data_IF_357879058270
#
_entry.id   IF_357879058270
#
_cell.length_a   1.000
_cell.length_b   1.000
_cell.length_c   1.000
_cell.angle_alpha   90.00
_cell.angle_beta   90.00
_cell.angle_gamma   90.00
#
_symmetry.space_group_name_H-M   'P 1'
#
loop_
_entity.id
_entity.type
_entity.pdbx_description
1 polymer ?
#
# COMPACT_ATOMS: atom_id res chain seq x y z
N UNK A 1 6.13 18.14 1.61
CA UNK A 1 5.71 16.68 0.38
C UNK A 1 4.34 16.39 1.14
N UNK A 2 3.26 16.69 -0.04
CA UNK A 2 2.29 16.29 0.34
C UNK A 2 1.52 14.95 0.48
N UNK A 3 0.85 14.35 1.62
CA UNK A 3 0.31 13.21 1.54
C UNK A 3 -0.06 12.54 0.66
N UNK A 4 -0.66 13.25 0.05
CA UNK A 4 -1.53 13.02 -1.29
C UNK A 4 -0.41 12.34 -2.18
N UNK A 5 1.09 12.48 -1.99
CA UNK A 5 2.00 12.25 -2.65
C UNK A 5 2.72 10.88 -2.25
N UNK A 6 2.59 10.77 -1.41
CA UNK A 6 3.13 9.50 -0.45
C UNK A 6 2.16 8.44 -0.87
N UNK A 7 0.65 8.69 -0.63
CA UNK A 7 -0.22 7.78 -0.32
C UNK A 7 -0.38 7.19 -2.16
N UNK A 8 -0.28 7.81 -3.29
CA UNK A 8 -0.29 7.71 -4.23
C UNK A 8 1.20 6.85 -5.02
N UNK A 9 2.36 7.23 -4.16
CA UNK A 9 3.82 6.51 -4.39
C UNK A 9 3.17 5.52 -4.30
N UNK A 10 3.00 4.89 -2.84
CA UNK A 10 2.75 3.54 -2.59
C UNK A 10 1.47 2.62 -3.21
N UNK A 11 0.33 3.22 -3.58
CA UNK A 11 -0.55 2.73 -4.08
C UNK A 11 0.47 2.22 -6.00
N UNK A 12 1.49 2.88 -6.41
CA UNK A 12 2.02 2.40 -7.72
C UNK A 12 2.72 1.96 -7.30
N UNK A 13 3.40 1.71 -6.73
CA UNK A 13 4.30 0.70 -5.82
C UNK A 13 3.88 -0.73 -5.53
N UNK A 14 2.86 -0.20 -4.49
CA UNK A 14 2.16 -1.62 -4.71
C UNK A 14 1.61 -2.71 -6.13
N UNK A 15 1.14 -1.11 -7.15
CA UNK A 15 1.16 -1.90 -8.49
C UNK A 15 1.50 -2.70 -9.15
N UNK A 16 2.91 -2.37 -9.56
CA UNK A 16 3.55 -2.57 -9.92
C UNK A 16 4.41 -4.04 -9.27
N UNK A 17 4.62 -4.18 -7.89
CA UNK A 17 4.82 -5.30 -7.67
C UNK A 17 4.09 -6.76 -8.01
N UNK A 18 2.39 -6.19 -8.07
CA UNK A 18 2.05 -7.26 -8.18
C UNK A 18 1.73 -7.56 -9.56
N UNK A 19 1.83 -6.36 -10.46
CA UNK A 19 2.25 -6.97 -11.92
C UNK A 19 3.05 -7.89 -12.31
N UNK A 20 4.52 -7.69 -11.97
CA UNK A 20 5.59 -8.08 -11.89
C UNK A 20 5.91 -9.40 -10.90
N UNK A 21 4.83 -9.60 -10.08
CA UNK A 21 4.98 -11.13 -9.29
C UNK A 21 3.58 -11.88 -10.37
N UNK A 22 2.90 -11.29 -10.56
CA UNK A 22 2.24 -11.89 -11.64
C UNK A 22 2.69 -12.60 -12.71
N UNK A 23 3.36 -11.51 -13.48
CA UNK A 23 4.03 -11.64 -14.92
C UNK A 23 5.37 -12.52 -14.15
N UNK A 24 5.93 -12.88 -13.17
CA UNK A 24 6.99 -14.15 -12.83
C UNK A 24 6.20 -15.29 -12.27
N UNK A 25 5.56 -15.09 -12.05
CA UNK A 25 4.49 -16.71 -11.70
C UNK A 25 4.10 -17.08 -12.88
N UNK A 26 3.79 -16.55 -13.99
CA UNK A 26 3.56 -17.37 -15.25
C UNK A 26 4.52 -18.15 -15.73
N UNK A 27 5.61 -17.58 -15.65
CA UNK A 27 7.11 -18.30 -15.81
C UNK A 27 7.79 -19.38 -14.70
N UNK A 28 7.46 -18.79 -13.07
CA UNK A 28 8.01 -19.51 -12.25
C UNK A 28 7.17 -20.65 -11.56
N UNK A 29 7.16 -21.62 -11.39
CA UNK A 29 5.46 -22.42 -10.91
C UNK A 29 5.80 -23.70 -10.18
N UNK A 30 7.13 -23.39 -9.59
CA UNK A 30 7.35 -24.45 -8.46
C UNK A 30 7.42 -24.26 -6.99
N UNK A 31 7.36 -24.91 -5.98
CA UNK A 31 7.29 -24.56 -4.48
C UNK A 31 7.93 -23.52 -3.94
N UNK A 32 9.66 -23.30 -4.84
CA UNK A 32 9.89 -22.03 -4.40
C UNK A 32 9.35 -20.57 -4.68
N UNK A 33 8.49 -20.98 -5.65
CA UNK A 33 7.54 -19.44 -6.16
C UNK A 33 6.15 -19.24 -5.19
N UNK A 34 5.62 -20.72 -4.98
CA UNK A 34 4.65 -20.85 -3.74
C UNK A 34 4.86 -19.96 -2.20
N UNK A 35 6.25 -20.73 -1.93
CA UNK A 35 6.75 -20.04 -0.87
C UNK A 35 6.63 -18.40 -0.41
N UNK A 36 7.86 -17.89 -1.38
CA UNK A 36 7.87 -16.92 -1.56
C UNK A 36 6.39 -15.92 -1.87
N UNK A 37 5.36 -16.23 -2.37
CA UNK A 37 4.01 -15.61 -2.36
C UNK A 37 3.97 -15.74 -0.92
N UNK A 38 3.42 -16.53 -0.44
CA UNK A 38 3.24 -17.07 1.16
C UNK A 38 3.57 -15.99 1.82
N UNK A 39 4.95 -16.11 1.98
CA UNK A 39 6.05 -16.12 3.03
C UNK A 39 6.30 -14.38 2.97
N UNK A 40 6.29 -13.72 1.92
CA UNK A 40 6.80 -12.61 1.62
C UNK A 40 5.90 -11.50 0.56
N UNK A 41 5.23 -12.20 -0.34
CA UNK A 41 4.70 -10.99 -1.43
C UNK A 41 3.07 -10.80 -0.58
N UNK A 42 2.35 -11.71 -0.28
CA UNK A 42 1.28 -11.51 0.29
C UNK A 42 1.27 -10.15 1.77
N UNK A 43 2.54 -11.07 2.16
CA UNK A 43 2.35 -10.29 4.06
C UNK A 43 2.95 -8.85 3.56
N UNK A 44 3.61 -8.62 2.39
CA UNK A 44 4.10 -7.41 2.03
C UNK A 44 2.47 -6.48 1.47
N UNK A 45 2.10 -7.37 0.07
CA UNK A 45 0.77 -6.52 -0.37
C UNK A 45 -0.16 -6.14 1.28
N UNK A 46 -0.39 -6.82 2.11
CA UNK A 46 -1.21 -6.34 2.74
C UNK A 46 -1.06 -5.59 3.90
N UNK A 47 0.17 -5.27 4.47
CA UNK A 47 0.99 -4.42 5.03
C UNK A 47 0.87 -3.15 4.10
N UNK A 48 1.05 -3.18 3.41
CA UNK A 48 0.99 -1.30 2.32
C UNK A 48 -0.51 -1.11 2.06
N UNK A 49 -1.79 -1.80 1.91
CA UNK A 49 -2.51 -2.02 1.94
C UNK A 49 -2.93 -1.91 3.42
N UNK A 50 -2.90 -1.54 4.07
CA UNK A 50 -2.92 -1.43 5.67
C UNK A 50 -2.18 0.17 5.84
N UNK A 51 -1.24 0.68 5.33
CA UNK A 51 -0.62 1.82 5.61
C UNK A 51 -1.00 2.83 4.42
N UNK A 52 -1.96 2.35 3.67
CA UNK A 52 -2.95 3.35 2.72
C UNK A 52 -3.94 4.00 3.36
N UNK A 53 -4.72 2.88 3.70
CA UNK A 53 -5.49 3.20 4.67
C UNK A 53 -5.70 3.96 5.94
N UNK A 54 -4.37 3.74 6.84
CA UNK A 54 -4.14 4.71 7.81
C UNK A 54 -3.56 6.25 7.55
N UNK A 55 -2.91 6.27 6.46
CA UNK A 55 -2.91 7.36 5.77
C UNK A 55 -4.08 8.17 5.16
N UNK A 56 -5.40 7.59 4.56
CA UNK A 56 -6.10 7.96 4.49
C UNK A 56 -6.65 8.21 5.49
N UNK A 57 -7.13 8.13 6.93
CA UNK A 57 -7.75 8.46 8.01
C UNK A 57 -6.92 9.27 8.98
N UNK A 58 -5.68 9.18 8.72
CA UNK A 58 -4.47 10.64 9.20
C UNK A 58 -4.83 11.68 8.61
N UNK A 59 -5.16 11.79 7.16
CA UNK A 59 -5.31 13.27 6.43
C UNK A 59 -6.39 13.54 6.89
N UNK A 60 -7.74 12.40 7.00
CA UNK A 60 -9.17 12.92 7.70
C UNK A 60 -9.11 13.95 8.53
N UNK A 61 -8.37 12.80 9.49
CA UNK A 61 -8.39 13.46 11.30
C UNK A 61 -7.50 14.97 11.50
N UNK A 62 -6.52 15.10 10.26
CA UNK A 62 -5.68 16.08 10.51
C UNK A 62 -6.70 17.27 9.85
N UNK A 63 -7.48 17.17 8.83
CA UNK A 63 -8.29 18.06 8.17
C UNK A 63 -9.65 18.31 8.69
N UNK A 64 -9.94 17.21 9.83
CA UNK A 64 -10.98 17.83 11.01
C UNK A 64 -10.31 18.69 11.89
N UNK A 65 -8.91 18.21 12.56
CA UNK A 65 -8.77 19.27 13.91
C UNK A 65 -8.31 20.44 12.91
N UNK A 66 -8.15 20.74 12.13
CA UNK A 66 -7.84 22.21 11.13
C UNK A 66 -9.35 22.80 11.62
N UNK A 67 -10.22 22.32 10.94
CA UNK A 67 -11.35 23.05 11.15
C UNK A 67 -12.08 23.48 11.68
N UNK A 68 -11.89 22.64 13.31
CA UNK A 68 -12.17 22.50 14.60
C UNK A 68 -11.33 23.43 15.39
N UNK A 69 -10.39 24.09 15.28
CA UNK A 69 -9.57 25.56 14.97
C UNK A 69 -9.62 26.33 14.51
N UNK A 70 -9.98 26.35 13.18
CA UNK A 70 -10.88 27.79 12.74
C UNK A 70 -11.94 28.01 12.94
N UNK A 71 -12.57 27.64 13.37
CA UNK A 71 -14.25 27.61 14.19
C UNK A 71 -14.19 28.38 15.33
N UNK A 72 -13.36 28.24 16.54
CA UNK A 72 -12.97 29.34 17.52
C UNK A 72 -12.19 29.99 17.75
#
# INVERSE_FOLDING_TARGET
MSEGTNKAKLKDTLRTLNEQWASLQNQWKDSASASLDRDAVQPATDAVRVAILAIEQLAEAISKARRDCDAG
#
